data_IF_330709766342
#
_entry.id   IF_330709766342
#
_cell.length_a   1.000
_cell.length_b   1.000
_cell.length_c   1.000
_cell.angle_alpha   90.00
_cell.angle_beta   90.00
_cell.angle_gamma   90.00
#
_symmetry.space_group_name_H-M   'P 1'
#
loop_
_entity.id
_entity.type
_entity.pdbx_description
1 polymer ?
#
# COMPACT_ATOMS: atom_id res chain seq x y z
N UNK A 1 25.25 -27.05 2.37
CA UNK A 1 23.99 -27.10 1.59
C UNK A 1 23.56 -28.31 1.79
N UNK A 2 23.78 -29.53 2.92
CA UNK A 2 22.91 -30.15 3.41
C UNK A 2 21.60 -30.05 4.15
N UNK A 3 21.73 -28.69 5.31
CA UNK A 3 20.80 -28.00 5.57
C UNK A 3 19.38 -27.82 5.24
N UNK A 4 19.95 -26.80 4.21
CA UNK A 4 18.98 -26.48 3.14
C UNK A 4 17.79 -27.17 2.38
N UNK A 5 18.22 -28.76 2.29
CA UNK A 5 17.61 -29.87 1.75
C UNK A 5 16.49 -30.23 2.82
N UNK A 6 17.14 -30.35 4.20
CA UNK A 6 16.41 -30.64 5.69
C UNK A 6 15.12 -29.65 6.09
N UNK A 7 15.26 -28.36 5.84
CA UNK A 7 14.49 -27.49 6.43
C UNK A 7 13.97 -26.50 5.10
N UNK A 8 12.87 -27.29 4.14
CA UNK A 8 12.67 -26.19 3.17
C UNK A 8 12.04 -25.32 3.53
N UNK A 9 11.02 -25.14 4.11
CA UNK A 9 10.32 -24.25 4.68
C UNK A 9 10.88 -23.00 5.29
N UNK A 10 12.63 -23.50 5.92
CA UNK A 10 13.30 -22.54 6.41
C UNK A 10 13.78 -21.56 5.24
N UNK A 11 14.12 -22.91 4.22
CA UNK A 11 14.77 -21.49 3.69
C UNK A 11 13.67 -20.51 1.93
N UNK A 12 12.77 -21.19 2.10
CA UNK A 12 11.61 -20.22 1.69
C UNK A 12 10.85 -18.81 2.48
N UNK A 13 11.28 -19.03 3.58
CA UNK A 13 11.20 -18.00 4.59
C UNK A 13 12.16 -16.90 4.24
N UNK A 14 13.73 -16.98 3.89
CA UNK A 14 14.58 -16.96 3.22
C UNK A 14 13.98 -15.72 2.24
N UNK A 15 13.73 -16.25 1.32
CA UNK A 15 12.90 -15.80 0.16
C UNK A 15 11.58 -14.68 0.48
N UNK A 16 11.21 -15.07 1.23
CA UNK A 16 10.41 -14.18 1.61
C UNK A 16 10.91 -12.75 2.25
N UNK A 17 11.50 -13.26 3.34
CA UNK A 17 12.20 -11.89 3.90
C UNK A 17 13.03 -11.12 2.57
N UNK A 18 14.19 -11.79 2.04
CA UNK A 18 14.50 -11.23 0.60
C UNK A 18 13.37 -10.15 -0.29
N UNK A 19 12.30 -10.97 -0.78
CA UNK A 19 11.47 -10.26 -1.32
C UNK A 19 11.02 -9.29 -0.74
N UNK A 20 10.79 -9.12 0.45
CA UNK A 20 10.13 -7.73 1.41
C UNK A 20 11.34 -6.48 1.16
N UNK A 21 12.73 -7.32 1.59
CA UNK A 21 13.88 -6.24 1.95
C UNK A 21 13.81 -5.79 0.10
N UNK A 22 13.99 -6.46 -1.11
CA UNK A 22 13.66 -5.73 -2.38
C UNK A 22 12.75 -4.97 -2.44
N UNK A 23 11.56 -4.89 -1.77
CA UNK A 23 10.50 -3.84 -2.20
C UNK A 23 10.42 -2.96 -1.42
N UNK A 24 11.76 -3.03 0.10
CA UNK A 24 11.94 -1.80 1.32
C UNK A 24 12.76 -0.77 -0.04
N UNK A 25 14.23 -1.53 -0.59
CA UNK A 25 14.82 -0.97 -1.34
C UNK A 25 14.26 -0.32 -3.10
N UNK A 26 12.96 -0.77 -2.92
CA UNK A 26 12.19 -0.47 -4.73
C UNK A 26 13.07 -0.97 -5.69
N UNK A 27 13.42 -2.48 -5.50
CA UNK A 27 14.52 -3.35 -6.46
C UNK A 27 13.48 -4.20 -7.03
N UNK A 28 12.20 -3.69 -7.82
CA UNK A 28 11.31 -4.65 -8.37
C UNK A 28 11.53 -5.92 -8.70
N UNK A 29 12.27 -5.86 -9.50
CA UNK A 29 13.20 -6.91 -10.17
C UNK A 29 14.23 -8.00 -9.61
N UNK A 30 14.61 -8.04 -8.53
CA UNK A 30 15.39 -8.62 -6.92
C UNK A 30 13.96 -9.34 -6.63
N UNK A 31 12.87 -8.61 -5.89
CA UNK A 31 11.65 -8.72 -5.39
C UNK A 31 10.79 -9.90 -6.70
N UNK A 32 10.53 -9.10 -7.67
CA UNK A 32 9.71 -10.35 -8.83
C UNK A 32 10.46 -12.12 -8.95
N UNK A 33 12.06 -11.78 -8.93
CA UNK A 33 12.57 -13.24 -8.41
C UNK A 33 12.45 -13.92 -7.07
N UNK A 34 12.40 -13.42 -6.28
CA UNK A 34 12.13 -14.05 -5.01
C UNK A 34 10.68 -14.61 -4.97
N UNK A 35 9.80 -13.63 -5.64
CA UNK A 35 8.27 -14.15 -5.40
C UNK A 35 8.03 -15.36 -6.51
N UNK A 36 9.07 -15.16 -7.88
CA UNK A 36 8.61 -16.36 -8.96
C UNK A 36 9.02 -17.85 -8.48
N UNK A 37 10.29 -17.88 -7.24
CA UNK A 37 10.41 -19.14 -6.82
C UNK A 37 9.86 -19.64 -5.35
N UNK A 38 9.24 -18.14 -4.73
CA UNK A 38 8.31 -18.88 -3.52
C UNK A 38 6.93 -19.19 -4.49
N UNK A 39 6.28 -18.82 -5.33
CA UNK A 39 4.99 -19.41 -6.34
C UNK A 39 5.70 -20.55 -7.26
N UNK A 40 6.45 -21.20 -7.50
CA UNK A 40 6.83 -21.77 -8.20
C UNK A 40 7.11 -23.47 -6.96
N UNK A 41 7.96 -22.88 -5.68
CA UNK A 41 7.95 -23.99 -4.71
C UNK A 41 7.20 -23.80 -3.31
N UNK A 42 7.15 -22.78 -2.94
CA UNK A 42 6.64 -22.49 -1.81
C UNK A 42 4.88 -22.99 -1.24
N UNK A 43 4.59 -23.36 -0.29
CA UNK A 43 3.48 -23.76 -0.22
C UNK A 43 2.59 -23.59 1.11
N UNK A 44 3.22 -22.25 1.85
CA UNK A 44 2.91 -21.54 2.99
C UNK A 44 1.56 -20.86 3.00
N UNK A 45 2.04 -19.80 1.87
CA UNK A 45 0.43 -18.69 1.57
C UNK A 45 0.56 -18.53 0.04
N UNK A 46 0.11 -20.14 -0.74
CA UNK A 46 0.38 -19.43 -2.62
C UNK A 46 -0.57 -18.23 -3.09
N UNK A 47 -1.73 -17.97 -2.42
CA UNK A 47 -2.48 -16.46 -2.49
C UNK A 47 -1.54 -15.87 -2.26
N UNK A 48 -0.74 -15.39 -1.84
CA UNK A 48 -0.04 -14.25 -1.58
C UNK A 48 1.02 -14.01 -2.08
N UNK A 49 1.81 -15.43 -2.33
CA UNK A 49 3.01 -15.59 -3.28
C UNK A 49 2.70 -15.31 -5.06
N UNK A 50 1.48 -15.94 -5.61
CA UNK A 50 1.23 -15.39 -6.88
C UNK A 50 0.77 -13.77 -6.93
N UNK A 51 -0.02 -13.50 -5.80
CA UNK A 51 -0.06 -12.12 -5.73
C UNK A 51 0.70 -10.97 -6.11
N UNK A 52 1.67 -11.05 -4.89
CA UNK A 52 3.30 -10.83 -4.91
C UNK A 52 3.93 -10.46 -6.18
N UNK A 53 3.87 -11.73 -7.13
CA UNK A 53 4.80 -11.90 -8.16
C UNK A 53 3.71 -11.37 -9.34
N UNK A 54 2.34 -11.34 -9.50
CA UNK A 54 1.57 -10.51 -10.05
C UNK A 54 1.75 -8.75 -10.27
N UNK A 55 1.74 -8.33 -8.92
CA UNK A 55 1.75 -6.88 -8.60
C UNK A 55 3.20 -6.62 -9.22
N UNK A 56 4.96 -7.24 -8.87
CA UNK A 56 5.38 -7.16 -9.41
C UNK A 56 5.69 -6.73 -11.00
N UNK A 57 4.67 -8.19 -11.84
CA UNK A 57 4.95 -8.24 -12.97
C UNK A 57 4.39 -6.70 -13.36
N UNK A 58 3.39 -6.76 -13.22
CA UNK A 58 2.21 -5.24 -13.20
C UNK A 58 2.95 -3.80 -13.26
N UNK A 59 3.62 -4.18 -12.20
CA UNK A 59 4.71 -2.95 -12.26
C UNK A 59 5.76 -2.62 -13.00
N UNK A 60 6.69 -3.57 -13.15
CA UNK A 60 7.40 -3.78 -13.78
C UNK A 60 7.35 -3.80 -15.88
N UNK A 61 5.72 -4.14 -16.10
CA UNK A 61 5.79 -4.54 -17.84
C UNK A 61 5.40 -3.47 -18.26
N UNK A 62 5.35 -1.66 -18.17
CA UNK A 62 5.23 -0.43 -18.84
C UNK A 62 4.33 -0.95 -20.24
N UNK A 63 5.02 -0.92 -21.09
CA UNK A 63 4.42 -1.54 -22.51
C UNK A 63 4.65 -3.32 -22.76
N UNK A 64 5.41 -4.07 -21.89
CA UNK A 64 4.98 -5.54 -22.13
C UNK A 64 3.98 -6.36 -21.78
N UNK A 65 3.41 -6.87 -23.27
CA UNK A 65 2.21 -7.21 -23.06
C UNK A 65 1.86 -8.92 -22.29
N UNK A 66 3.38 -9.32 -22.73
CA UNK A 66 3.56 -10.56 -22.09
C UNK A 66 3.37 -10.47 -20.53
N UNK A 67 4.18 -9.59 -20.05
CA UNK A 67 4.08 -10.07 -18.48
C UNK A 67 2.58 -9.32 -17.90
N UNK A 68 2.01 -8.66 -18.60
CA UNK A 68 0.58 -7.85 -18.41
C UNK A 68 -0.47 -9.46 -18.17
N UNK A 69 -0.28 -10.25 -19.59
CA UNK A 69 -0.62 -11.32 -19.46
C UNK A 69 -0.07 -12.61 -18.04
N UNK A 70 0.95 -12.59 -18.36
CA UNK A 70 0.68 -13.41 -17.38
C UNK A 70 0.47 -13.32 -15.76
N UNK A 71 0.72 -11.75 -15.48
CA UNK A 71 0.13 -11.10 -14.17
C UNK A 71 -1.29 -11.20 -14.28
N UNK A 72 -2.28 -11.26 -15.55
CA UNK A 72 -3.43 -11.70 -15.23
C UNK A 72 -4.02 -13.33 -14.70
N UNK A 73 -3.15 -13.70 -15.20
CA UNK A 73 -3.16 -15.37 -15.11
C UNK A 73 -3.11 -15.69 -13.90
N UNK A 74 -2.21 -14.73 -12.98
CA UNK A 74 -1.90 -14.92 -11.89
C UNK A 74 -3.05 -14.55 -10.85
N UNK A 75 -3.32 -12.85 -10.88
CA UNK A 75 -4.69 -12.53 -10.52
C UNK A 75 -5.76 -13.10 -10.46
N UNK A 76 -6.47 -14.06 -11.62
CA UNK A 76 -7.18 -14.98 -11.74
C UNK A 76 -7.24 -16.12 -10.40
N UNK A 77 -6.36 -16.58 -10.60
CA UNK A 77 -5.76 -17.78 -9.63
C UNK A 77 -5.94 -17.27 -8.11
N UNK A 78 -5.30 -16.54 -8.00
CA UNK A 78 -5.33 -15.92 -6.38
C UNK A 78 -6.29 -16.39 -5.57
N UNK A 79 -7.99 -15.93 -5.92
CA UNK A 79 -8.70 -16.19 -4.91
C UNK A 79 -9.21 -17.63 -4.96
N UNK A 80 -8.83 -18.13 -5.42
CA UNK A 80 -8.84 -19.91 -5.22
C UNK A 80 -7.56 -20.93 -4.64
N UNK A 81 -6.15 -19.90 -4.55
CA UNK A 81 -5.76 -20.39 -3.46
C UNK A 81 -5.19 -19.85 -2.05
N UNK A 82 -6.34 -19.81 -1.54
CA UNK A 82 -6.69 -18.73 -0.07
C UNK A 82 -6.86 -20.32 0.52
N UNK A 83 -5.76 -20.62 1.90
CA UNK A 83 -5.94 -21.33 2.36
C UNK A 83 -6.91 -20.79 3.75
N UNK A 84 -7.55 -22.34 4.68
CA UNK A 84 -7.81 -21.91 6.02
C UNK A 84 -7.12 -22.88 6.61
N UNK A 85 -7.63 -22.12 8.23
CA UNK A 85 -6.07 -22.78 9.29
C UNK A 85 -7.23 -23.03 10.10
N UNK A 86 -7.48 -23.82 10.77
CA UNK A 86 -9.19 -24.56 11.47
C UNK A 86 -9.92 -23.80 11.23
N UNK A 87 -10.41 -24.16 10.25
CA UNK A 87 -11.71 -23.25 9.48
C UNK A 87 -11.67 -21.81 9.10
N UNK A 88 -10.48 -20.99 9.35
CA UNK A 88 -10.99 -19.63 9.25
C UNK A 88 -9.79 -19.16 8.33
N UNK A 89 -10.06 -18.42 7.69
CA UNK A 89 -9.52 -18.07 6.38
C UNK A 89 -8.02 -17.31 6.79
N UNK A 90 -7.10 -16.86 6.31
CA UNK A 90 -6.66 -15.99 6.65
C UNK A 90 -6.01 -14.80 6.76
N UNK A 91 -6.33 -13.41 7.00
CA UNK A 91 -6.80 -12.04 6.81
C UNK A 91 -5.80 -11.75 5.38
N UNK A 92 -4.60 -11.78 5.33
CA UNK A 92 -3.79 -11.25 4.45
C UNK A 92 -3.94 -11.95 3.11
N UNK A 93 -3.92 -13.23 3.01
CA UNK A 93 -4.96 -14.23 1.81
C UNK A 93 -6.10 -13.78 1.28
N UNK A 94 -6.77 -13.29 2.10
CA UNK A 94 -8.35 -12.79 1.88
C UNK A 94 -8.25 -11.53 1.75
N UNK A 95 -7.27 -10.39 1.72
CA UNK A 95 -7.18 -8.92 1.75
C UNK A 95 -6.58 -9.20 -0.17
N UNK A 96 -5.34 -10.09 -0.09
CA UNK A 96 -4.78 -10.18 -1.86
C UNK A 96 -6.03 -10.94 -2.87
N UNK A 97 -7.15 -11.62 -2.29
CA UNK A 97 -7.96 -12.09 -3.16
C UNK A 97 -9.12 -11.09 -3.33
N UNK A 98 -9.27 -10.16 -2.69
CA UNK A 98 -10.05 -9.01 -2.95
C UNK A 98 -9.25 -7.94 -3.64
N UNK A 99 -8.08 -7.91 -3.49
CA UNK A 99 -7.41 -6.84 -4.90
C UNK A 99 -7.44 -7.81 -6.49
N UNK A 100 -6.98 -9.00 -6.16
CA UNK A 100 -6.87 -9.58 -7.07
C UNK A 100 -8.52 -9.63 -7.98
N UNK A 101 -9.60 -9.76 -7.09
CA UNK A 101 -11.47 -9.78 -7.81
C UNK A 101 -11.70 -7.83 -8.28
N UNK A 102 -10.85 -7.18 -7.47
CA UNK A 102 -11.00 -5.60 -7.14
C UNK A 102 -9.98 -5.07 -9.56
N UNK A 103 -9.16 -5.90 -9.42
CA UNK A 103 -8.25 -5.67 -10.56
C UNK A 103 -9.47 -6.58 -11.92
N UNK A 104 -9.91 -7.96 -11.74
CA UNK A 104 -10.98 -8.43 -12.40
C UNK A 104 -11.27 -7.19 -12.74
N UNK A 105 -12.12 -6.33 -12.06
CA UNK A 105 -13.77 -5.38 -12.25
C UNK A 105 -13.13 -4.25 -12.37
N UNK A 106 -12.01 -3.60 -12.56
CA UNK A 106 -11.28 -2.72 -13.30
C UNK A 106 -10.70 -2.65 -14.69
N UNK A 107 -10.76 -3.39 -15.39
CA UNK A 107 -9.89 -4.21 -16.65
C UNK A 107 -8.98 -4.34 -16.26
N UNK A 108 -8.43 -5.26 -15.46
CA UNK A 108 -7.10 -5.24 -15.58
C UNK A 108 -6.05 -4.34 -15.10
N UNK A 109 -6.64 -3.87 -14.23
CA UNK A 109 -5.96 -2.33 -13.40
C UNK A 109 -5.70 -2.52 -11.91
N UNK A 110 -4.66 -2.09 -11.20
CA UNK A 110 -4.74 -1.94 -10.23
C UNK A 110 -4.14 -0.40 -9.62
N UNK A 111 -4.03 0.40 -8.72
CA UNK A 111 -3.80 1.84 -8.63
C UNK A 111 -2.42 1.18 -7.40
N UNK A 112 -1.17 1.45 -7.64
CA UNK A 112 -0.36 1.36 -6.64
C UNK A 112 0.03 -0.15 -5.92
N UNK A 113 -0.25 -1.45 -6.72
CA UNK A 113 -0.42 -2.56 -6.22
C UNK A 113 1.08 -2.99 -5.48
N UNK A 114 1.83 -2.47 -5.72
CA UNK A 114 3.30 -2.79 -5.50
C UNK A 114 3.58 -1.89 -4.10
N UNK A 115 3.45 -0.70 -4.38
CA UNK A 115 3.95 0.10 -2.96
C UNK A 115 3.15 -0.23 -1.73
N UNK A 116 1.36 -0.26 -2.40
CA UNK A 116 0.30 -1.16 -1.23
C UNK A 116 0.86 -2.40 -0.57
N UNK A 117 1.19 -3.51 -1.38
CA UNK A 117 2.06 -4.45 -1.30
C UNK A 117 3.42 -4.19 0.13
N UNK A 118 4.26 -3.22 -0.28
CA UNK A 118 5.38 -3.09 0.51
C UNK A 118 5.04 -2.17 1.51
N UNK A 119 4.00 -1.62 1.93
CA UNK A 119 2.95 -0.95 2.88
C UNK A 119 2.50 -2.09 3.78
N UNK A 120 1.63 -3.18 3.73
CA UNK A 120 1.16 -4.09 4.52
C UNK A 120 2.53 -5.08 5.08
N UNK A 121 3.27 -5.40 4.57
CA UNK A 121 4.96 -5.45 4.94
C UNK A 121 5.79 -5.19 5.48
N UNK A 122 4.98 -3.89 6.05
CA UNK A 122 6.41 -2.93 6.38
C UNK A 122 7.62 -2.50 5.28
N UNK A 123 7.35 -3.04 4.54
CA UNK A 123 8.70 -2.73 3.92
C UNK A 123 9.03 -1.12 3.25
N UNK A 124 7.73 -0.25 3.50
CA UNK A 124 8.11 1.19 3.59
C UNK A 124 8.82 1.45 4.76
N UNK A 125 8.54 0.90 6.27
CA UNK A 125 8.85 1.50 7.45
C UNK A 125 10.27 1.35 7.42
N UNK A 126 10.61 0.37 6.46
CA UNK A 126 12.05 -0.48 6.49
C UNK A 126 13.25 0.36 5.14
N UNK A 127 12.48 1.18 4.49
CA UNK A 127 13.28 1.48 3.23
C UNK A 127 13.73 3.15 3.29
N UNK A 128 15.70 3.25 3.04
CA UNK A 128 15.90 4.11 3.43
C UNK A 128 15.28 5.35 2.67
N UNK A 129 15.31 6.62 3.91
CA UNK A 129 14.93 7.63 2.90
C UNK A 129 15.02 8.16 1.77
N UNK A 130 15.95 8.03 1.30
CA UNK A 130 16.51 8.26 0.20
C UNK A 130 15.87 7.05 -1.67
N UNK A 131 15.35 5.94 -1.05
CA UNK A 131 14.40 5.13 -1.58
C UNK A 131 12.87 5.74 -1.67
N UNK A 132 12.49 6.24 -0.41
CA UNK A 132 11.35 6.30 -0.81
C UNK A 132 11.56 8.35 -0.91
N UNK A 133 12.16 9.04 -0.93
CA UNK A 133 11.82 9.72 -1.71
C UNK A 133 12.21 10.03 -3.49
N UNK A 134 13.24 9.75 -4.20
CA UNK A 134 13.60 8.99 -5.14
C UNK A 134 12.80 8.14 -6.02
N UNK A 135 12.41 7.00 -5.14
CA UNK A 135 11.46 5.82 -5.91
C UNK A 135 10.19 6.22 -5.80
N UNK A 136 10.03 5.83 -4.19
CA UNK A 136 8.21 5.37 -4.09
C UNK A 136 7.44 6.56 -3.94
N UNK A 137 7.72 8.14 -3.35
CA UNK A 137 7.01 9.21 -3.75
C UNK A 137 6.76 9.59 -5.28
N UNK A 138 7.47 9.68 -6.29
CA UNK A 138 7.25 9.62 -7.73
C UNK A 138 6.51 9.18 -7.98
N UNK A 139 6.36 7.55 -7.91
CA UNK A 139 4.88 6.94 -8.48
C UNK A 139 3.28 7.55 -7.67
N UNK A 140 3.68 7.77 -6.28
CA UNK A 140 2.32 8.64 -5.90
C UNK A 140 2.16 9.85 -6.87
N UNK A 141 2.95 10.35 -6.65
CA UNK A 141 2.98 11.95 -7.64
C UNK A 141 2.73 11.91 -8.81
N UNK A 142 3.08 10.63 -9.67
CA UNK A 142 2.44 10.34 -11.12
C UNK A 142 0.84 9.43 -11.01
N UNK A 143 0.64 8.85 -9.93
CA UNK A 143 -0.65 8.49 -9.99
C UNK A 143 -1.69 9.51 -9.29
N UNK A 144 -1.27 10.63 -8.83
CA UNK A 144 -1.83 11.74 -7.62
C UNK A 144 -2.17 12.45 -9.42
N UNK A 145 -1.14 12.84 -10.30
CA UNK A 145 -1.89 13.99 -11.67
C UNK A 145 -2.38 12.78 -12.54
N UNK A 146 -2.31 11.60 -12.81
CA UNK A 146 -3.34 10.60 -13.59
C UNK A 146 -4.41 11.10 -13.08
N UNK A 147 -4.89 11.24 -11.74
CA UNK A 147 -6.14 10.80 -11.55
C UNK A 147 -7.06 12.33 -11.22
N UNK A 148 -5.80 13.70 -11.11
CA UNK A 148 -6.02 15.06 -11.38
C UNK A 148 -6.33 15.41 -13.09
N UNK A 149 -5.61 14.22 -13.81
CA UNK A 149 -5.88 14.96 -15.29
C UNK A 149 -7.28 14.30 -15.85
N UNK A 150 -7.91 12.93 -15.00
CA UNK A 150 -8.67 11.68 -15.61
C UNK A 150 -10.15 12.89 -14.90
N UNK A 151 -10.34 13.31 -13.43
CA UNK A 151 -11.10 14.37 -13.01
C UNK A 151 -11.64 15.32 -13.86
N UNK A 152 -10.33 16.07 -14.06
CA UNK A 152 -10.74 17.64 -15.24
C UNK A 152 -11.58 17.11 -16.67
N UNK A 153 -10.80 15.90 -16.76
CA UNK A 153 -11.27 15.10 -18.47
C UNK A 153 -12.47 15.44 -17.97
N UNK A 154 -12.90 14.16 -17.51
CA UNK A 154 -14.67 14.38 -16.92
C UNK A 154 -15.37 15.30 -16.68
N UNK A 155 -15.15 16.39 -15.77
CA UNK A 155 -15.70 17.32 -15.95
C UNK A 155 -15.52 18.25 -17.18
N UNK A 156 -14.89 17.58 -18.55
CA UNK A 156 -14.98 18.32 -19.51
C UNK A 156 -16.31 18.26 -20.30
N UNK A 157 -16.18 16.70 -20.50
CA UNK A 157 -17.07 15.79 -20.78
C UNK A 157 -18.61 15.89 -20.62
N UNK A 158 -18.69 15.86 -19.53
CA UNK A 158 -19.77 15.97 -18.84
C UNK A 158 -21.06 16.82 -18.97
N UNK A 159 -20.63 18.06 -19.44
CA UNK A 159 -21.18 19.24 -20.18
C UNK A 159 -21.88 18.60 -21.37
N UNK A 160 -21.13 17.89 -21.93
CA UNK A 160 -21.84 17.76 -23.22
C UNK A 160 -22.55 16.58 -23.87
N UNK A 161 -22.45 15.40 -23.60
CA UNK A 161 -23.65 14.04 -23.52
C UNK A 161 -23.55 13.27 -22.33
N UNK A 162 -24.78 14.16 -21.99
CA UNK A 162 -26.19 13.09 -20.82
C UNK A 162 -26.50 11.48 -21.17
N UNK A 163 -26.44 10.81 -22.11
CA UNK A 163 -27.21 10.05 -22.74
C UNK A 163 -26.20 8.82 -23.17
N UNK A 164 -24.83 8.64 -22.06
CA UNK A 164 -24.52 7.09 -22.39
C UNK A 164 -24.58 6.72 -21.38
N UNK A 165 -24.53 5.35 -21.34
CA UNK A 165 -24.52 4.27 -20.47
C UNK A 165 -22.98 4.20 -19.62
N UNK A 166 -23.20 5.30 -18.93
CA UNK A 166 -21.89 4.88 -18.17
C UNK A 166 -21.31 3.77 -17.77
N UNK A 167 -20.60 3.08 -18.23
CA UNK A 167 -19.72 2.49 -17.25
C UNK A 167 -18.78 3.41 -16.28
N UNK A 168 -19.52 3.28 -14.94
CA UNK A 168 -19.64 4.43 -13.87
C UNK A 168 -18.11 4.17 -13.38
N UNK A 169 -17.37 5.07 -13.10
CA UNK A 169 -15.77 5.14 -13.01
C UNK A 169 -15.52 4.69 -11.87
N UNK A 170 -15.43 3.27 -11.65
CA UNK A 170 -16.06 2.20 -10.78
C UNK A 170 -14.42 2.36 -9.92
N UNK A 171 -13.97 2.74 -8.72
CA UNK A 171 -13.37 2.57 -7.95
C UNK A 171 -12.06 4.01 -8.43
N UNK A 172 -12.74 4.84 -8.71
CA UNK A 172 -11.74 6.14 -8.88
C UNK A 172 -11.18 6.25 -7.15
N UNK A 173 -12.44 6.67 -6.45
CA UNK A 173 -12.36 7.05 -5.36
C UNK A 173 -11.54 6.50 -4.30
N UNK A 174 -11.84 4.67 -4.34
CA UNK A 174 -10.83 3.78 -4.49
C UNK A 174 -9.34 4.01 -4.45
N UNK A 175 -9.01 4.60 -5.53
CA UNK A 175 -7.65 4.57 -5.88
C UNK A 175 -7.30 6.02 -5.57
N UNK A 176 -8.06 6.95 -5.67
CA UNK A 176 -7.63 8.60 -4.94
C UNK A 176 -7.52 8.26 -3.62
N UNK A 177 -7.99 7.76 -2.95
CA UNK A 177 -7.87 7.35 -1.19
C UNK A 177 -6.66 6.37 -0.83
N UNK A 178 -6.52 5.62 -2.07
CA UNK A 178 -5.25 4.50 -1.77
C UNK A 178 -4.12 5.68 -2.58
N UNK A 179 -4.20 6.21 -3.47
CA UNK A 179 -3.12 7.00 -3.40
C UNK A 179 -2.55 8.58 -2.29
N UNK A 180 -3.59 9.19 -1.70
CA UNK A 180 -3.44 10.00 -0.77
C UNK A 180 -3.12 9.24 0.62
N UNK A 181 -3.79 8.14 1.09
CA UNK A 181 -2.98 7.30 2.03
C UNK A 181 -1.52 6.93 2.05
N UNK A 182 -1.13 6.25 0.68
CA UNK A 182 0.55 6.28 0.22
C UNK A 182 1.33 7.66 0.49
N UNK A 183 0.39 8.64 -0.21
CA UNK A 183 1.12 10.24 0.12
C UNK A 183 1.23 10.25 1.54
N UNK A 184 0.58 9.77 2.35
CA UNK A 184 0.61 10.36 4.24
C UNK A 184 1.48 9.28 4.27
N UNK A 185 1.65 8.31 3.65
CA UNK A 185 2.52 7.02 4.36
C UNK A 185 4.09 7.86 4.14
N UNK A 186 4.24 7.81 2.66
CA UNK A 186 5.69 7.98 2.43
C UNK A 186 6.32 9.09 3.26
N UNK A 187 5.17 10.57 3.44
CA UNK A 187 5.72 11.49 3.94
C UNK A 187 6.29 11.34 5.53
N UNK A 188 5.32 10.42 6.06
CA UNK A 188 5.44 10.34 6.81
C UNK A 188 6.82 9.83 7.41
N UNK A 189 7.16 8.85 6.51
CA UNK A 189 8.55 8.33 6.77
C UNK A 189 10.01 9.20 6.46
N UNK A 190 9.84 10.23 5.47
CA UNK A 190 10.50 11.13 5.43
C UNK A 190 10.74 12.01 6.80
N UNK A 191 9.53 12.02 7.46
CA UNK A 191 9.45 12.90 8.61
C UNK A 191 10.07 12.65 9.38
N UNK A 192 9.83 11.61 9.93
CA UNK A 192 10.28 10.56 11.01
C UNK A 192 10.45 9.41 10.33
N UNK A 193 11.78 8.83 9.76
CA UNK A 193 12.31 7.54 9.88
C UNK A 193 12.17 6.58 11.16
N UNK A 194 11.80 6.00 10.87
CA UNK A 194 11.95 4.20 12.21
C UNK A 194 13.36 4.47 12.80
N UNK A 195 13.54 4.23 13.40
CA UNK A 195 15.70 4.37 14.35
C UNK A 195 16.42 3.15 13.80
N UNK A 196 16.07 1.97 12.83
CA UNK A 196 16.43 1.36 12.02
C UNK A 196 16.81 1.79 10.58
N UNK A 197 15.72 2.64 10.42
CA UNK A 197 16.21 3.12 8.95
C UNK A 197 17.55 3.81 8.53
N UNK A 198 18.35 3.84 7.82
CA UNK A 198 19.51 4.22 7.40
C UNK A 198 18.91 5.90 7.50
N UNK A 199 19.57 6.59 8.42
CA UNK A 199 19.50 8.04 8.17
C UNK A 199 20.60 8.73 7.76
N UNK A 200 20.91 8.68 5.95
CA UNK A 200 21.82 9.68 5.83
C UNK A 200 23.01 8.57 5.37
N UNK A 201 23.37 7.83 4.08
CA UNK A 201 25.15 8.14 3.44
C UNK A 201 24.72 9.06 2.52
N UNK A 202 25.74 9.75 2.09
CA UNK A 202 25.71 10.07 0.15
C UNK A 202 24.50 9.77 -1.03
N UNK A 203 24.20 8.40 -0.84
CA UNK A 203 23.50 8.14 -1.48
C UNK A 203 22.09 8.19 -0.98
N UNK A 204 21.27 8.94 0.19
CA UNK A 204 20.03 9.56 0.58
C UNK A 204 20.13 11.04 -0.17
N UNK A 205 20.94 11.98 -0.64
CA UNK A 205 21.35 13.01 -1.07
C UNK A 205 20.87 13.49 -2.43
N UNK A 206 20.12 14.21 -2.48
CA UNK A 206 19.83 14.40 -4.03
C UNK A 206 20.83 15.56 -4.62
N UNK A 207 21.59 15.71 -5.62
CA UNK A 207 22.16 16.31 -6.21
C UNK A 207 21.32 17.60 -6.96
N UNK A 208 21.32 18.70 -7.01
CA UNK A 208 20.90 19.70 -8.24
C UNK A 208 21.97 19.49 -9.46
N UNK A 209 21.92 20.17 -10.44
CA UNK A 209 22.20 20.13 -11.79
C UNK A 209 23.86 20.75 -11.24
N UNK A 210 23.95 21.05 -10.55
CA UNK A 210 25.57 21.80 -9.89
C UNK A 210 25.91 21.37 -9.17
N UNK A 211 26.00 19.67 -8.58
CA UNK A 211 26.32 19.01 -7.86
C UNK A 211 25.83 19.42 -6.21
N UNK A 212 25.33 20.14 -6.13
CA UNK A 212 25.42 20.57 -4.10
C UNK A 212 23.88 19.54 -3.80
N UNK A 213 24.03 19.23 -2.79
CA UNK A 213 22.91 18.76 -1.88
C UNK A 213 21.83 19.55 -1.80
N UNK A 214 20.23 18.43 -2.08
CA UNK A 214 19.62 19.54 -1.52
C UNK A 214 18.48 18.39 -0.99
N UNK A 215 18.14 19.17 -0.16
CA UNK A 215 17.11 18.91 0.97
C UNK A 215 15.11 18.95 0.27
N UNK A 216 15.10 17.91 -0.32
CA UNK A 216 13.96 17.95 -1.68
C UNK A 216 12.55 18.13 -0.35
N UNK A 217 12.76 17.79 0.95
CA UNK A 217 11.70 17.46 1.89
C UNK A 217 12.28 18.03 2.82
N UNK A 218 11.97 18.76 3.76
CA UNK A 218 12.63 19.54 5.06
C UNK A 218 11.02 18.68 6.17
N UNK A 219 11.70 18.41 7.63
CA UNK A 219 10.89 17.42 8.02
C UNK A 219 9.45 17.98 8.48
N UNK A 220 9.36 19.40 8.85
CA UNK A 220 8.31 20.19 8.94
C UNK A 220 6.94 20.00 7.44
N UNK A 221 7.63 20.14 6.46
CA UNK A 221 6.89 20.29 5.53
C UNK A 221 6.35 18.77 5.22
N UNK A 222 7.23 18.10 4.97
CA UNK A 222 6.72 16.48 5.03
C UNK A 222 5.65 15.80 6.42
N UNK A 223 5.72 16.43 6.91
CA UNK A 223 4.79 15.95 8.45
C UNK A 223 3.78 16.83 8.09
N UNK A 224 3.83 18.07 7.49
CA UNK A 224 2.38 18.93 7.05
C UNK A 224 1.39 17.85 6.03
N UNK A 225 2.73 17.80 5.19
CA UNK A 225 2.11 17.47 3.50
C UNK A 225 1.47 15.51 4.34
N UNK A 226 1.98 14.76 5.05
CA UNK A 226 1.56 13.62 5.27
C UNK A 226 -0.37 14.03 6.38
N UNK A 227 -0.44 14.84 7.00
CA UNK A 227 -1.15 14.97 7.79
C UNK A 227 -2.06 15.29 6.96
N UNK A 228 -2.25 16.05 5.74
CA UNK A 228 -3.15 16.89 4.89
C UNK A 228 -3.94 15.34 3.89
N UNK A 229 -2.50 14.57 3.78
CA UNK A 229 -2.94 13.43 2.77
C UNK A 229 -3.50 12.38 3.56
N UNK A 230 -3.61 12.13 5.11
CA UNK A 230 -4.76 11.12 5.50
C UNK A 230 -6.43 12.13 6.09
N UNK A 231 -5.81 13.63 6.11
CA UNK A 231 -7.14 14.51 6.04
C UNK A 231 -8.19 14.40 4.86
N UNK A 232 -7.66 14.26 3.87
CA UNK A 232 -7.84 14.02 2.31
C UNK A 232 -8.35 12.43 2.30
N UNK A 233 -7.86 11.27 2.95
CA UNK A 233 -8.81 10.22 2.71
C UNK A 233 -10.05 10.12 3.63
N UNK A 234 -9.84 10.48 4.81
CA UNK A 234 -11.18 10.75 5.65
C UNK A 234 -12.43 11.86 5.15
N UNK A 235 -12.28 13.53 4.63
CA UNK A 235 -12.98 13.35 3.32
C UNK A 235 -13.66 12.96 2.16
N UNK A 236 -12.85 12.31 1.97
CA UNK A 236 -13.22 11.08 0.93
C UNK A 236 -13.56 9.49 1.08
N UNK A 237 -13.20 9.21 2.15
CA UNK A 237 -13.73 8.33 3.13
C UNK A 237 -15.25 7.55 2.82
N UNK A 238 -16.14 8.61 2.53
CA UNK A 238 -17.34 7.71 2.55
C UNK A 238 -17.77 7.66 1.01
N UNK A 239 -17.10 8.08 0.18
CA UNK A 239 -17.07 7.61 -1.08
C UNK A 239 -16.07 6.35 -1.93
N UNK A 240 -16.02 5.86 -1.02
CA UNK A 240 -14.84 4.57 -0.95
C UNK A 240 -15.95 3.57 -1.56
N UNK A 241 -15.80 2.56 -2.33
CA UNK A 241 -16.68 1.40 -2.74
C UNK A 241 -15.97 -0.03 -1.96
N UNK A 242 -14.76 -0.23 -1.99
CA UNK A 242 -13.85 -1.28 -1.42
C UNK A 242 -13.07 -1.62 -0.64
N UNK A 243 -12.34 -0.25 -1.32
CA UNK A 243 -10.89 -0.66 0.04
C UNK A 243 -11.37 0.37 0.97
N UNK A 244 -12.48 0.48 1.89
CA UNK A 244 -12.62 0.92 3.24
C UNK A 244 -11.62 1.18 4.06
N UNK A 245 -10.75 0.07 4.04
CA UNK A 245 -10.04 -0.40 5.15
C UNK A 245 -8.86 1.05 5.23
N UNK A 246 -8.81 1.42 4.67
CA UNK A 246 -7.98 2.84 4.12
C UNK A 246 -8.48 3.92 5.28
N UNK A 247 -9.84 4.01 5.66
CA UNK A 247 -10.01 5.11 6.60
C UNK A 247 -9.37 4.60 8.12
N UNK A 248 -9.53 3.38 8.34
CA UNK A 248 -8.85 3.23 9.62
C UNK A 248 -7.42 3.09 9.78
N UNK A 249 -7.03 2.68 8.28
CA UNK A 249 -5.54 2.64 8.44
C UNK A 249 -4.93 4.12 8.17
N UNK A 250 -5.46 4.65 8.05
CA UNK A 250 -5.45 6.50 7.85
C UNK A 250 -5.26 7.33 9.32
N UNK A 251 -6.44 6.96 10.40
CA UNK A 251 -6.51 7.37 11.66
C UNK A 251 -5.45 6.39 12.40
N UNK A 252 -4.82 5.66 12.14
CA UNK A 252 -3.42 5.15 12.52
C UNK A 252 -2.53 5.37 12.38
N UNK A 253 -1.89 5.55 11.09
CA UNK A 253 -0.83 6.30 10.63
C UNK A 253 -0.60 7.87 10.69
N UNK A 254 -1.87 8.35 11.07
CA UNK A 254 -2.33 9.89 11.34
C UNK A 254 -1.93 9.79 13.26
N UNK A 255 -2.15 9.30 13.58
CA UNK A 255 -2.16 8.68 15.27
C UNK A 255 -0.57 8.42 15.81
N UNK A 256 0.27 7.75 14.92
CA UNK A 256 1.22 7.85 15.14
C UNK A 256 2.25 8.66 14.34
N UNK A 257 1.79 9.46 13.42
CA UNK A 257 2.73 11.24 13.22
C UNK A 257 2.37 12.05 14.18
N UNK A 258 1.32 11.86 15.10
CA UNK A 258 1.08 12.90 16.16
C UNK A 258 1.94 12.09 17.09
N UNK A 259 2.06 10.99 17.50
CA UNK A 259 3.11 10.77 18.26
C UNK A 259 4.38 11.22 18.17
N UNK A 260 4.53 11.05 16.88
CA UNK A 260 6.53 11.39 16.58
C UNK A 260 6.76 12.98 16.32
N UNK A 261 5.30 13.98 16.50
CA UNK A 261 5.59 15.18 16.53
C UNK A 261 5.42 15.60 18.11
N UNK A 262 5.11 14.78 18.95
CA UNK A 262 5.10 14.95 20.27
C UNK A 262 3.33 15.20 21.14
N UNK A 263 2.29 14.95 20.02
CA UNK A 263 1.15 15.46 20.53
C UNK A 263 0.63 14.04 20.63
N UNK A 264 1.11 13.80 22.29
CA UNK A 264 0.46 12.42 22.45
C UNK A 264 -1.01 12.27 22.51
N UNK A 265 -1.36 13.01 23.17
CA UNK A 265 -2.92 13.39 23.54
C UNK A 265 -3.87 13.28 22.25
N UNK A 266 -3.51 13.89 20.78
CA UNK A 266 -4.42 13.91 19.76
C UNK A 266 -3.91 12.50 19.15
N UNK A 267 -2.67 12.10 19.22
CA UNK A 267 -2.42 10.31 18.45
C UNK A 267 -3.02 9.50 19.26
N UNK A 268 -3.52 9.24 20.58
CA UNK A 268 -4.47 8.63 21.83
C UNK A 268 -5.64 8.47 20.71
N UNK A 269 -6.52 9.73 20.36
CA UNK A 269 -7.61 10.20 20.13
C UNK A 269 -8.01 9.58 18.42
N UNK A 270 -6.84 9.59 17.87
CA UNK A 270 -7.05 8.74 16.60
C UNK A 270 -6.66 7.36 16.72
N UNK A 271 -6.13 6.45 17.50
CA UNK A 271 -6.03 5.41 18.27
C UNK A 271 -7.36 4.79 18.80
N UNK A 272 -8.07 5.55 19.49
CA UNK A 272 -9.25 5.21 20.37
C UNK A 272 -10.45 4.78 19.58
N UNK A 273 -9.97 5.97 18.76
CA UNK A 273 -10.92 6.11 17.12
C UNK A 273 -10.62 4.60 16.13
N UNK A 274 -10.06 4.67 16.03
CA UNK A 274 -9.79 2.94 15.46
C UNK A 274 -10.24 1.58 16.44
N UNK A 275 -9.86 1.69 17.55
CA UNK A 275 -9.92 0.74 18.39
C UNK A 275 -11.93 0.36 18.95
N UNK A 276 -12.53 1.90 19.19
CA UNK A 276 -13.78 2.01 19.11
C UNK A 276 -14.45 0.91 18.84
N UNK A 277 -14.53 0.48 17.41
CA UNK A 277 -15.23 -0.53 17.11
C UNK A 277 -16.73 0.42 16.46
N UNK A 278 -16.40 1.72 16.76
CA UNK A 278 -17.73 2.79 15.57
C UNK A 278 -17.36 2.89 14.19
N UNK A 279 -17.96 3.04 13.29
CA UNK A 279 -17.74 3.01 11.67
C UNK A 279 -17.24 4.47 11.91
N UNK A 280 -16.17 4.44 11.08
CA UNK A 280 -15.33 5.90 11.10
C UNK A 280 -15.47 6.02 9.61
N UNK A 281 -16.46 5.43 8.42
CA UNK A 281 -16.92 6.11 7.44
C UNK A 281 -18.23 5.65 7.41
N UNK A 282 -19.16 6.32 6.88
CA UNK A 282 -20.58 6.01 6.45
C UNK A 282 -20.95 6.00 5.09
N UNK A 283 -20.53 4.75 4.52
CA UNK A 283 -20.98 4.34 3.10
C UNK A 283 -22.48 4.44 2.69
N UNK A 284 -22.91 4.36 1.68
CA UNK A 284 -24.54 5.25 1.42
C UNK A 284 -25.52 3.70 2.17
N UNK A 285 -25.51 3.02 2.41
CA UNK A 285 -25.37 1.66 3.37
C UNK A 285 -25.68 1.65 4.45
N UNK A 286 -25.15 2.44 5.00
CA UNK A 286 -25.29 2.97 6.54
C UNK A 286 -24.72 2.24 7.29
N UNK A 287 -24.24 0.90 7.42
CA UNK A 287 -24.19 -0.45 7.96
C UNK A 287 -22.09 -0.66 8.28
N UNK A 288 -22.59 -1.05 9.76
CA UNK A 288 -21.05 -1.08 9.77
C UNK A 288 -20.43 -2.58 9.15
N UNK A 289 -19.86 -2.44 8.49
CA UNK A 289 -19.27 -3.55 7.16
C UNK A 289 -17.67 -4.22 8.00
N UNK A 290 -17.13 -5.10 8.12
CA UNK A 290 -16.24 -6.16 8.68
C UNK A 290 -14.92 -4.89 7.44
N UNK A 291 -13.86 -4.49 7.79
CA UNK A 291 -12.71 -3.95 6.86
C UNK A 291 -11.97 -5.05 6.81
N UNK A 292 -10.89 -5.30 5.87
CA UNK A 292 -9.70 -6.02 5.56
C UNK A 292 -8.39 -5.59 6.31
N UNK A 293 -8.00 -6.60 7.02
CA UNK A 293 -7.15 -6.26 7.97
C UNK A 293 -7.35 -5.87 9.08
N UNK A 294 -8.49 -5.87 9.83
CA UNK A 294 -9.20 -5.41 11.45
C UNK A 294 -8.37 -6.07 12.68
N UNK A 295 -8.38 -6.74 12.34
CA UNK A 295 -7.69 -7.49 13.68
C UNK A 295 -5.88 -7.29 13.82
N UNK A 296 -5.26 -7.28 12.78
CA UNK A 296 -4.11 -6.75 12.72
C UNK A 296 -3.76 -5.25 12.78
N UNK A 297 -4.76 -4.35 11.83
CA UNK A 297 -4.49 -2.85 12.87
C UNK A 297 -4.90 -3.11 13.74
N UNK A 298 -5.84 -3.45 14.63
CA UNK A 298 -6.42 -3.27 16.12
C UNK A 298 -5.24 -3.95 17.03
N UNK A 299 -3.95 -5.07 16.46
CA UNK A 299 -3.01 -5.48 16.76
C UNK A 299 -1.65 -4.38 17.12
N UNK A 300 -1.92 -3.79 16.24
CA UNK A 300 -0.56 -2.64 15.51
C UNK A 300 -0.93 -1.53 16.35
N UNK A 301 -2.51 -1.21 16.67
CA UNK A 301 -2.92 -0.08 17.30
C UNK A 301 -3.01 -0.24 18.73
N UNK A 302 -2.96 -0.90 19.25
CA UNK A 302 -2.85 -1.30 20.86
C UNK A 302 -1.21 -1.50 21.05
N UNK A 303 -0.06 -2.20 20.35
CA UNK A 303 1.19 -1.55 20.70
C UNK A 303 1.16 -0.10 20.18
N UNK A 304 1.02 0.44 19.51
CA UNK A 304 1.46 1.84 19.26
C UNK A 304 0.81 2.44 20.57
N UNK A 305 -0.70 2.42 21.24
CA UNK A 305 -1.52 3.13 22.59
C UNK A 305 -0.35 2.60 23.78
N UNK A 306 0.48 1.32 23.72
CA UNK A 306 1.33 0.85 24.89
C UNK A 306 2.89 1.07 24.72
N UNK A 307 3.09 2.05 23.71
CA UNK A 307 4.29 2.99 23.71
C UNK A 307 4.35 4.60 23.20
N UNK A 308 3.02 5.11 23.26
CA UNK A 308 2.94 6.54 23.92
C UNK A 308 3.08 7.11 24.68
#
# INVERSE_FOLDING_TARGET
>A
MHAQKQYTNLHYISYWEMAISYLALWDLSGSLGCWRVLEAEGNWSKAIYSYGLAVCLLELAKEDKEKKKEAARLMERVPGLRQKIAGKSIPMEKFVARKARKFASQNQRLCLPVLELAYLFLGIAHAPRGVIVRKMIPEVEAQLRALSEKAENEKKEGDVHADHDAESDNGYWDDWCLTKFLEGVCFRYVAFPDPDAEVDDESSLIYNKEGSPVVMHDKEESAKRAVAAFEAVFECGPKIELDHHLVYHAHYELGRLLACMGDEDAAREQFELVLSGKPLEVNASGRKGKYSMEGALHMRTHAAMDNL
#
